data_IF_919928503862
#
_entry.id   IF_919928503862
#
_cell.length_a   1.000
_cell.length_b   1.000
_cell.length_c   1.000
_cell.angle_alpha   90.00
_cell.angle_beta   90.00
_cell.angle_gamma   90.00
#
_symmetry.space_group_name_H-M   'P 1'
#
loop_
_entity.id
_entity.type
_entity.pdbx_description
1 polymer ?
#
# COMPACT_ATOMS: atom_id res chain seq x y z
N UNK A 1 14.41 25.66 -16.95
CA UNK A 1 14.08 25.52 -16.24
C UNK A 1 13.48 23.56 -15.98
N UNK A 2 13.96 22.60 -15.56
CA UNK A 2 13.61 21.74 -15.14
C UNK A 2 13.20 21.48 -14.32
N UNK A 3 11.52 21.42 -13.75
CA UNK A 3 10.67 21.72 -12.59
C UNK A 3 10.29 20.42 -12.20
N UNK A 4 10.62 20.14 -10.97
CA UNK A 4 10.94 18.71 -10.56
C UNK A 4 9.90 17.91 -10.13
N UNK A 5 8.81 17.08 -10.80
CA UNK A 5 7.67 16.66 -10.04
C UNK A 5 7.68 16.08 -8.58
N UNK A 6 6.71 16.07 -7.86
CA UNK A 6 6.78 15.56 -6.88
C UNK A 6 6.30 13.53 -7.02
N UNK A 7 6.63 12.26 -7.21
CA UNK A 7 5.99 11.41 -7.79
C UNK A 7 5.57 10.25 -6.96
N UNK A 8 5.53 10.33 -5.31
CA UNK A 8 5.70 9.10 -4.52
C UNK A 8 5.57 10.02 -3.17
N UNK A 9 4.39 9.64 -2.16
CA UNK A 9 4.74 9.80 -0.86
C UNK A 9 4.32 8.70 -0.20
N UNK A 10 4.80 8.93 1.01
CA UNK A 10 4.93 7.45 2.24
C UNK A 10 4.32 8.31 3.31
N UNK A 11 2.97 7.84 4.33
CA UNK A 11 3.39 7.99 5.12
C UNK A 11 4.33 6.79 6.12
N UNK A 12 4.48 6.87 7.06
CA UNK A 12 5.24 6.30 8.34
C UNK A 12 4.69 6.57 9.60
N UNK A 13 4.50 5.14 9.88
CA UNK A 13 4.14 5.32 11.24
C UNK A 13 5.45 5.36 12.30
N UNK A 14 5.37 4.93 13.89
CA UNK A 14 6.34 5.15 14.69
C UNK A 14 6.85 4.53 15.37
N UNK A 15 6.91 3.52 14.56
CA UNK A 15 8.01 2.22 14.83
C UNK A 15 9.20 2.71 13.07
N UNK A 16 10.63 1.68 13.91
CA UNK A 16 11.28 1.84 12.44
C UNK A 16 10.72 1.02 11.24
N UNK A 17 11.20 1.86 10.44
CA UNK A 17 11.21 0.78 8.39
C UNK A 17 9.26 0.59 8.58
N UNK A 18 8.76 1.27 9.69
CA UNK A 18 6.95 0.75 9.40
C UNK A 18 6.12 1.94 8.54
N UNK A 19 6.11 1.49 7.07
CA UNK A 19 5.51 1.88 5.79
C UNK A 19 3.92 1.51 6.38
N UNK A 20 3.15 2.53 6.16
CA UNK A 20 1.37 2.60 6.54
C UNK A 20 0.59 2.69 5.51
N UNK A 21 1.21 4.10 4.53
CA UNK A 21 0.66 3.89 3.04
C UNK A 21 1.78 4.38 2.32
N UNK A 22 1.40 3.87 0.28
CA UNK A 22 2.12 4.92 -0.14
C UNK A 22 0.72 5.49 -1.28
N UNK A 23 1.41 6.70 -2.06
CA UNK A 23 0.43 7.52 -2.50
C UNK A 23 1.49 7.74 -3.99
N UNK A 24 0.73 7.24 -5.21
CA UNK A 24 1.20 7.53 -6.24
C UNK A 24 0.66 8.85 -6.45
N UNK A 25 1.53 10.22 -6.21
CA UNK A 25 1.08 11.83 -6.53
C UNK A 25 0.91 11.56 -8.24
N UNK A 26 -0.07 11.98 -8.51
CA UNK A 26 -0.32 12.30 -9.66
C UNK A 26 -1.05 13.75 -9.91
N UNK A 27 -0.08 14.65 -10.81
CA UNK A 27 -0.82 15.94 -10.81
C UNK A 27 -1.57 16.60 -11.05
N UNK A 28 -3.22 16.24 -10.57
CA UNK A 28 -4.04 16.77 -11.33
C UNK A 28 -5.07 15.50 -11.29
N UNK A 29 -5.36 14.00 -11.13
CA UNK A 29 -6.30 13.32 -11.34
C UNK A 29 -6.44 12.75 -9.61
N UNK A 30 -7.62 11.80 -9.75
CA UNK A 30 -7.93 10.51 -8.51
C UNK A 30 -6.61 10.52 -8.27
N UNK A 31 -5.87 10.35 -7.03
CA UNK A 31 -4.72 9.85 -6.07
C UNK A 31 -5.11 8.60 -5.45
N UNK A 32 -3.97 7.77 -5.95
CA UNK A 32 -3.59 6.40 -5.57
C UNK A 32 -3.46 6.08 -4.19
N UNK A 33 -3.82 6.37 -3.43
CA UNK A 33 -3.35 5.50 -1.94
C UNK A 33 -3.71 4.23 -1.71
N UNK A 34 -2.79 3.33 -1.46
CA UNK A 34 -2.34 2.33 -1.25
C UNK A 34 -2.06 2.37 0.37
N UNK A 35 -2.90 1.19 1.23
CA UNK A 35 -3.01 1.10 2.81
C UNK A 35 -2.07 -0.37 3.27
N UNK A 36 -1.31 -0.10 3.42
CA UNK A 36 -0.85 -2.04 4.08
C UNK A 36 -1.69 -2.27 5.31
N UNK A 37 -2.24 -3.11 5.39
CA UNK A 37 -2.87 -3.88 6.47
C UNK A 37 -1.85 -4.88 6.81
N UNK A 38 -1.66 -5.11 8.27
CA UNK A 38 -1.01 -6.01 8.72
C UNK A 38 -1.71 -7.11 9.89
N UNK A 39 -1.11 -8.22 10.41
CA UNK A 39 -1.03 -9.40 11.13
C UNK A 39 -0.66 -8.85 12.63
N UNK A 40 -1.40 -9.75 13.51
CA UNK A 40 -0.18 -9.25 14.94
C UNK A 40 0.85 -9.22 15.10
N UNK A 41 1.39 -9.83 14.25
CA UNK A 41 3.26 -9.87 13.95
C UNK A 41 3.73 -8.64 13.21
N UNK A 42 2.72 -8.09 12.85
CA UNK A 42 3.09 -6.73 11.75
C UNK A 42 3.38 -6.88 10.76
N UNK A 43 3.19 -8.55 9.85
CA UNK A 43 3.86 -8.59 8.37
C UNK A 43 2.36 -8.17 7.66
N UNK A 44 2.88 -7.32 6.85
CA UNK A 44 1.34 -6.85 5.50
C UNK A 44 1.02 -7.98 5.17
N UNK A 45 -0.22 -8.32 5.51
CA UNK A 45 -1.22 -9.34 4.79
C UNK A 45 -1.75 -9.35 3.38
N UNK A 46 -2.34 -7.48 3.27
CA UNK A 46 -3.02 -7.07 2.73
C UNK A 46 -2.77 -5.87 2.18
N UNK A 47 -2.80 -4.96 0.91
CA UNK A 47 -2.73 -4.06 0.33
C UNK A 47 -4.62 -3.25 -0.12
N UNK A 48 -4.59 -2.37 0.72
CA UNK A 48 -6.05 -1.94 0.56
C UNK A 48 -5.74 -0.51 -0.19
N UNK A 49 -7.11 -0.22 -1.01
CA UNK A 49 -7.49 1.08 -1.84
C UNK A 49 -8.65 1.44 -1.15
N UNK A 50 -8.60 2.64 -1.16
CA UNK A 50 -10.02 3.30 -1.21
C UNK A 50 -10.27 4.15 -2.52
N UNK A 51 -11.93 3.52 -2.88
CA UNK A 51 -12.35 4.52 -4.40
C UNK A 51 -13.26 5.27 -3.59
N UNK A 52 -12.67 6.82 -3.74
CA UNK A 52 -14.10 7.63 -3.79
C UNK A 52 -15.47 8.03 -4.73
N UNK A 53 -14.79 7.43 -5.52
CA UNK A 53 -16.51 7.49 -6.81
C UNK A 53 -17.31 6.11 -6.22
N UNK A 54 -17.09 5.25 -6.01
CA UNK A 54 -17.54 4.19 -5.22
C UNK A 54 -17.89 4.10 -3.56
N UNK A 55 -17.41 5.15 -2.62
CA UNK A 55 -17.11 4.87 -1.33
C UNK A 55 -16.73 3.62 -1.38
N UNK A 56 -15.90 3.17 -1.15
CA UNK A 56 -15.43 1.90 -1.14
C UNK A 56 -14.19 1.46 -0.65
N UNK A 57 -13.89 0.48 0.18
CA UNK A 57 -12.09 0.12 0.23
C UNK A 57 -12.53 -1.35 -0.14
N UNK A 58 -11.19 -1.82 -1.22
CA UNK A 58 -11.23 -2.76 -1.50
C UNK A 58 -9.37 -3.91 -1.47
N UNK A 59 -9.70 -4.60 -0.70
CA UNK A 59 -7.96 -5.36 -0.87
C UNK A 59 -8.14 -5.55 -2.32
N UNK A 60 -6.96 -4.93 -2.94
CA UNK A 60 -6.10 -5.25 -4.27
C UNK A 60 -5.26 -6.01 -4.34
N UNK A 61 -4.60 -6.44 -3.18
CA UNK A 61 -3.57 -7.51 -3.27
C UNK A 61 -3.67 -8.33 -1.84
N UNK A 62 -3.62 -9.54 -1.56
CA UNK A 62 -3.81 -10.51 -0.37
C UNK A 62 -2.23 -11.44 -0.56
N UNK A 63 -1.76 -11.37 0.45
CA UNK A 63 -0.44 -11.97 0.73
C UNK A 63 -0.32 -13.39 1.75
N UNK A 64 0.19 -14.21 1.32
CA UNK A 64 -0.04 -15.47 2.05
C UNK A 64 1.66 -16.07 2.67
N UNK A 65 2.10 -15.65 3.85
CA UNK A 65 3.09 -16.14 4.08
C UNK A 65 3.48 -17.57 5.28
N UNK A 66 4.07 -18.44 4.88
CA UNK A 66 4.28 -19.50 5.83
C UNK A 66 4.97 -19.21 7.26
N UNK A 67 4.61 -19.68 8.58
CA UNK A 67 5.20 -19.64 9.75
C UNK A 67 6.67 -18.68 9.43
N UNK A 68 7.36 -19.24 8.56
CA UNK A 68 8.97 -18.66 8.75
C UNK A 68 8.57 -17.07 7.64
N UNK A 69 7.76 -16.56 7.14
CA UNK A 69 8.21 -15.61 6.67
C UNK A 69 8.03 -15.41 5.39
N UNK A 70 7.77 -16.50 4.60
CA UNK A 70 8.19 -17.11 3.39
C UNK A 70 7.23 -16.95 2.41
N UNK A 71 6.80 -16.45 1.69
CA UNK A 71 5.77 -15.54 0.66
C UNK A 71 5.53 -17.22 0.02
N UNK A 72 4.26 -18.03 0.17
CA UNK A 72 3.83 -18.69 -0.46
C UNK A 72 2.41 -18.61 -1.48
N UNK A 73 2.39 -17.30 -1.67
CA UNK A 73 1.48 -16.99 -2.75
C UNK A 73 0.79 -15.73 -2.65
N UNK A 74 -0.11 -14.60 -3.55
CA UNK A 74 -0.59 -13.48 -3.54
C UNK A 74 -1.87 -14.01 -4.77
N UNK A 75 -2.50 -12.76 -4.33
CA UNK A 75 -3.85 -12.29 -5.02
C UNK A 75 -3.86 -11.97 -6.57
N UNK A 76 -2.63 -10.88 -6.66
CA UNK A 76 -2.29 -10.36 -7.38
C UNK A 76 -0.58 -10.12 -7.75
N UNK A 77 -0.29 -10.82 -8.90
CA UNK A 77 1.22 -11.03 -9.45
C UNK A 77 1.54 -9.75 -9.91
N UNK A 78 2.78 -9.11 -9.66
CA UNK A 78 3.16 -8.29 -10.36
C UNK A 78 3.89 -8.50 -11.95
#
# INVERSE_FOLDING_TARGET
MQVGHLRQRYLWGSAVDQILAEENVDNGSNETVQWTLTDHLNTVRDIAKYNSGSDMTTVVNHLIYDAFGRDTGESNFS
#
